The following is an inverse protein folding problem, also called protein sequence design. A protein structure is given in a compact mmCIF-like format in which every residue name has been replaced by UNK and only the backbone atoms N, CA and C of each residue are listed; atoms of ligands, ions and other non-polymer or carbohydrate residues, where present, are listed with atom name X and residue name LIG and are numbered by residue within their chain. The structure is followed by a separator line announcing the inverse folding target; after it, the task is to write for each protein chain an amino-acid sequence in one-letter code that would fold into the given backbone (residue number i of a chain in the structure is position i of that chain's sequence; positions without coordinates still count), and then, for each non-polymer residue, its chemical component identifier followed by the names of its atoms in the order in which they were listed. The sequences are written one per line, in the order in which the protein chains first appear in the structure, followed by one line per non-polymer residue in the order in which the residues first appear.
data_IF_795274866994
#
_entry.id   IF_795274866994
#
_cell.length_a   1.000
_cell.length_b   1.000
_cell.length_c   1.000
_cell.angle_alpha   90.00
_cell.angle_beta   90.00
_cell.angle_gamma   90.00
#
_symmetry.space_group_name_H-M   'P 1'
#
loop_
_entity.id
_entity.type
_entity.pdbx_description
1 polymer ?
#
# COMPACT_ATOMS: atom_id res chain seq x y z
N UNK A 1 21.80 -28.40 33.94
CA UNK A 1 22.72 -26.69 34.25
C UNK A 1 22.18 -26.16 35.46
N UNK A 2 22.57 -25.98 36.01
CA UNK A 2 22.15 -24.63 36.75
C UNK A 2 22.08 -23.35 36.13
N UNK A 3 20.53 -22.52 36.18
CA UNK A 3 20.83 -20.74 35.39
C UNK A 3 21.72 -20.31 36.13
N UNK A 4 22.72 -19.34 35.96
CA UNK A 4 23.02 -18.15 36.56
C UNK A 4 22.20 -17.23 36.29
N UNK A 5 21.55 -16.73 37.62
CA UNK A 5 21.03 -15.50 37.85
C UNK A 5 21.90 -13.89 38.30
N UNK A 6 22.09 -13.31 37.37
CA UNK A 6 22.52 -12.09 37.73
C UNK A 6 21.69 -10.89 38.46
N UNK A 7 21.99 -11.10 39.47
CA UNK A 7 21.50 -9.72 40.27
C UNK A 7 22.03 -8.23 40.26
N UNK A 8 21.25 -6.80 40.40
CA UNK A 8 21.93 -5.43 40.65
C UNK A 8 22.97 -5.22 41.31
N UNK A 9 23.66 -6.41 42.89
CA UNK A 9 25.14 -6.40 43.78
C UNK A 9 24.98 -7.45 42.78
N UNK A 10 25.40 -8.61 42.74
CA UNK A 10 25.84 -9.77 42.07
C UNK A 10 27.00 -9.92 40.94
N UNK A 11 28.20 -10.87 40.73
CA UNK A 11 28.77 -10.79 39.41
C UNK A 11 27.79 -10.22 38.69
N UNK A 12 28.79 -9.12 37.87
CA UNK A 12 28.13 -8.89 36.47
C UNK A 12 28.70 -9.87 35.53
N UNK A 13 27.97 -9.90 34.27
CA UNK A 13 27.71 -10.77 33.31
C UNK A 13 29.30 -10.36 32.37
N UNK A 14 29.86 -10.86 31.78
CA UNK A 14 30.86 -10.55 30.97
C UNK A 14 29.98 -9.69 30.14
N UNK A 15 30.87 -8.60 29.62
CA UNK A 15 30.00 -7.82 28.38
C UNK A 15 30.68 -8.30 26.85
N UNK A 16 29.93 -8.50 26.16
CA UNK A 16 30.20 -8.87 24.86
C UNK A 16 30.13 -7.76 23.92
N UNK A 17 30.89 -7.31 23.36
CA UNK A 17 31.13 -6.18 22.39
C UNK A 17 30.00 -6.58 21.22
N UNK A 18 29.18 -5.89 21.02
CA UNK A 18 28.81 -5.85 19.62
C UNK A 18 29.19 -5.71 18.96
N UNK A 19 29.29 -6.48 17.32
CA UNK A 19 30.06 -5.75 16.12
C UNK A 19 28.92 -4.48 15.44
N UNK A 20 29.83 -2.98 15.83
CA UNK A 20 28.58 -2.04 15.35
C UNK A 20 28.26 -1.89 13.44
N UNK A 21 28.16 -2.77 13.30
CA UNK A 21 27.87 -3.09 11.68
C UNK A 21 29.07 -2.29 10.60
N UNK A 22 28.64 -1.90 9.42
CA UNK A 22 29.62 -1.56 8.34
C UNK A 22 29.30 -0.05 7.92
N UNK A 23 29.85 0.82 8.11
CA UNK A 23 29.48 2.13 7.36
C UNK A 23 29.38 2.18 5.98
N UNK A 24 29.51 1.52 5.26
CA UNK A 24 29.35 1.56 3.59
C UNK A 24 28.86 0.23 3.50
N UNK A 25 27.58 0.00 3.33
CA UNK A 25 26.47 -0.71 2.29
C UNK A 25 26.76 -1.39 1.28
N UNK A 26 26.89 -2.62 0.86
CA UNK A 26 27.14 -2.69 -0.70
C UNK A 26 26.02 -2.64 -1.21
N UNK A 27 25.49 -2.14 -2.75
CA UNK A 27 24.54 -2.77 -3.11
C UNK A 27 24.69 -3.34 -4.37
N UNK A 28 23.46 -4.78 -4.64
CA UNK A 28 23.78 -5.35 -5.45
C UNK A 28 22.55 -5.64 -6.54
N UNK A 29 22.74 -5.37 -7.49
CA UNK A 29 22.03 -5.63 -8.90
C UNK A 29 22.33 -7.17 -9.46
N UNK A 30 21.02 -8.07 -10.21
CA UNK A 30 21.36 -9.04 -10.72
C UNK A 30 21.67 -8.53 -12.12
N UNK A 31 22.38 -9.53 -12.97
CA UNK A 31 23.04 -9.58 -14.20
C UNK A 31 23.00 -10.85 -14.65
N UNK A 32 22.46 -10.79 -16.16
CA UNK A 32 22.23 -12.29 -16.72
C UNK A 32 24.05 -12.41 -17.29
N UNK A 33 25.00 -13.23 -17.25
CA UNK A 33 25.69 -13.26 -17.92
C UNK A 33 25.75 -14.47 -19.07
N UNK A 34 26.57 -14.65 -20.09
CA UNK A 34 26.90 -14.91 -21.31
C UNK A 34 26.16 -16.33 -21.04
N UNK A 35 26.45 -16.68 -20.52
CA UNK A 35 26.13 -18.24 -20.08
C UNK A 35 24.81 -18.47 -19.41
N UNK A 36 23.88 -17.26 -20.02
CA UNK A 36 22.38 -17.15 -19.52
C UNK A 36 22.01 -17.44 -17.53
N UNK A 37 23.14 -17.73 -17.00
CA UNK A 37 22.70 -17.50 -15.60
C UNK A 37 22.95 -16.26 -14.81
N UNK A 38 22.27 -16.02 -14.39
CA UNK A 38 22.91 -14.71 -13.27
C UNK A 38 23.39 -14.60 -12.04
N UNK A 39 23.80 -13.23 -12.07
CA UNK A 39 25.06 -13.58 -10.85
C UNK A 39 24.77 -11.89 -10.33
N UNK A 40 25.26 -11.87 -8.81
CA UNK A 40 25.08 -10.64 -8.59
C UNK A 40 26.04 -9.60 -8.43
N UNK A 41 26.35 -8.27 -8.98
CA UNK A 41 27.19 -7.50 -9.48
C UNK A 41 26.98 -6.51 -8.68
N UNK A 42 28.31 -6.21 -7.45
CA UNK A 42 27.66 -4.36 -6.97
C UNK A 42 28.30 -3.29 -7.87
N UNK A 43 26.86 -2.84 -7.69
CA UNK A 43 26.58 -1.78 -7.98
C UNK A 43 26.44 -0.27 -7.81
N UNK A 44 27.04 -0.24 -6.30
CA UNK A 44 27.27 1.06 -5.70
C UNK A 44 27.44 0.55 -4.35
N UNK A 45 27.86 1.61 -3.31
CA UNK A 45 27.77 2.11 -1.86
C UNK A 45 26.88 2.91 -1.21
N UNK A 46 26.33 2.99 -0.23
CA UNK A 46 25.62 3.47 0.14
C UNK A 46 26.50 4.00 1.69
N UNK A 47 26.64 5.09 2.24
CA UNK A 47 26.90 5.61 3.45
C UNK A 47 26.01 5.76 4.14
N UNK A 48 25.86 5.00 5.54
CA UNK A 48 24.66 4.71 6.42
C UNK A 48 24.78 5.61 7.24
N UNK A 49 25.64 6.64 7.67
CA UNK A 49 25.98 7.61 8.77
C UNK A 49 25.44 8.94 7.78
N UNK A 50 26.37 9.04 6.71
CA UNK A 50 25.19 10.10 6.06
C UNK A 50 24.54 9.92 5.36
N UNK A 51 23.14 8.80 5.17
CA UNK A 51 22.17 9.04 5.03
C UNK A 51 21.23 9.44 6.65
N UNK A 52 21.85 8.65 7.37
CA UNK A 52 21.22 8.67 8.67
C UNK A 52 21.02 10.79 8.86
N UNK A 53 22.69 11.04 8.80
CA UNK A 53 22.24 12.58 9.30
C UNK A 53 21.58 13.55 7.76
N UNK A 54 21.13 12.73 7.07
CA UNK A 54 20.26 13.54 5.45
C UNK A 54 18.96 14.28 6.64
N UNK A 55 18.59 12.79 7.26
CA UNK A 55 17.15 13.27 7.83
C UNK A 55 17.40 14.21 9.51
N UNK A 56 18.40 15.07 9.68
CA UNK A 56 18.27 15.67 10.99
C UNK A 56 17.46 16.99 10.58
N UNK A 57 16.72 17.55 9.61
CA UNK A 57 16.08 18.67 10.07
C UNK A 57 14.51 17.80 10.24
N UNK A 58 14.36 16.68 9.59
CA UNK A 58 13.45 16.25 9.58
C UNK A 58 12.79 15.55 10.71
N UNK A 59 13.55 14.87 11.74
CA UNK A 59 13.75 14.66 13.23
C UNK A 59 14.21 15.50 14.08
N UNK A 60 14.51 16.83 13.36
CA UNK A 60 14.69 17.72 14.66
C UNK A 60 13.01 18.52 15.19
N UNK A 61 13.14 18.54 16.49
CA UNK A 61 11.66 18.83 17.15
C UNK A 61 11.40 20.08 17.01
N UNK A 62 12.44 21.34 17.21
CA UNK A 62 12.11 22.71 16.53
C UNK A 62 11.53 22.39 15.08
N UNK A 63 12.40 22.01 14.17
CA UNK A 63 11.75 22.15 12.85
C UNK A 63 10.68 22.15 12.76
N UNK A 64 10.32 21.07 13.28
CA UNK A 64 8.81 19.98 13.30
C UNK A 64 7.59 20.93 13.86
N UNK A 65 8.21 21.68 15.12
CA UNK A 65 7.38 22.80 15.59
C UNK A 65 7.03 23.61 15.54
N UNK A 66 7.80 24.51 14.28
CA UNK A 66 7.91 25.70 13.91
C UNK A 66 6.78 25.44 12.16
N UNK A 67 7.24 24.50 12.07
CA UNK A 67 5.90 23.96 10.80
C UNK A 67 4.73 23.93 11.22
N UNK A 68 4.44 23.20 12.03
CA UNK A 68 3.60 23.19 12.98
C UNK A 68 2.93 25.07 13.20
N UNK A 69 3.29 25.39 14.50
CA UNK A 69 3.23 27.16 14.18
C UNK A 69 2.98 27.44 12.87
N UNK A 70 3.78 27.28 11.90
CA UNK A 70 3.11 27.98 10.63
C UNK A 70 2.09 27.44 10.23
N UNK A 71 1.30 26.58 10.48
CA UNK A 71 0.06 25.81 9.94
C UNK A 71 0.13 24.97 9.50
N UNK A 72 1.39 23.99 9.43
CA UNK A 72 1.78 22.42 8.79
C UNK A 72 1.43 21.52 9.43
N UNK A 73 -0.09 21.01 9.73
CA UNK A 73 -0.35 20.14 10.27
C UNK A 73 -0.31 18.68 10.22
N UNK A 74 0.38 18.30 8.94
CA UNK A 74 0.90 17.01 8.66
C UNK A 74 2.04 16.57 8.86
N UNK A 75 2.46 17.68 9.50
CA UNK A 75 4.33 17.13 10.06
C UNK A 75 3.87 16.51 11.41
N UNK A 76 2.60 16.58 12.29
CA UNK A 76 2.24 15.66 13.48
C UNK A 76 1.19 14.86 13.48
N UNK A 77 -0.02 14.85 12.28
CA UNK A 77 -0.45 13.55 11.97
C UNK A 77 -0.51 13.07 10.16
N UNK A 78 -0.27 12.06 10.44
CA UNK A 78 0.30 11.02 8.98
C UNK A 78 -1.23 10.62 8.70
N UNK A 79 -2.24 11.11 8.49
CA UNK A 79 -3.43 10.19 8.33
C UNK A 79 -3.04 8.49 7.93
N UNK A 80 -3.18 7.69 8.76
CA UNK A 80 -2.92 6.43 8.56
C UNK A 80 -4.04 5.82 7.26
N UNK A 81 -3.83 5.42 6.39
CA UNK A 81 -4.77 4.42 5.52
C UNK A 81 -4.87 2.80 6.37
N UNK A 82 -6.28 2.39 6.67
CA UNK A 82 -6.37 1.77 7.20
C UNK A 82 -6.99 0.55 6.15
N UNK A 83 -5.83 -0.36 5.69
CA UNK A 83 -6.27 -1.31 4.67
C UNK A 83 -5.62 -2.78 5.47
N UNK A 84 -6.79 -3.18 5.04
CA UNK A 84 -6.99 -4.67 5.51
C UNK A 84 -6.10 -5.82 4.48
N UNK A 85 -4.43 -6.02 4.50
CA UNK A 85 -3.39 -7.00 4.25
C UNK A 85 -3.56 -8.12 4.45
N UNK A 86 -4.67 -8.44 5.16
CA UNK A 86 -4.67 -9.93 5.44
C UNK A 86 -4.51 -10.55 3.83
N UNK A 87 -5.27 -10.24 2.72
CA UNK A 87 -5.55 -11.00 1.35
C UNK A 87 -3.95 -10.38 0.64
N UNK A 88 -2.82 -10.03 1.29
CA UNK A 88 -2.10 -10.19 0.29
C UNK A 88 -1.14 -10.79 0.00
N UNK A 89 -0.41 -10.88 -1.05
CA UNK A 89 0.53 -11.46 -1.41
C UNK A 89 1.86 -12.04 -0.08
N UNK A 90 1.99 -12.60 0.14
CA UNK A 90 2.82 -13.13 1.51
C UNK A 90 4.50 -13.03 0.83
N UNK A 91 4.75 -13.92 -0.22
CA UNK A 91 5.69 -14.26 -1.06
C UNK A 91 5.72 -13.63 -2.03
N UNK A 92 6.73 -14.06 -2.90
CA UNK A 92 6.96 -13.39 -4.28
C UNK A 92 6.28 -14.48 -4.78
N UNK A 93 6.45 -15.60 -5.11
CA UNK A 93 5.77 -16.77 -5.70
C UNK A 93 4.22 -16.16 -5.80
N UNK A 94 3.52 -15.97 -4.50
CA UNK A 94 2.32 -15.54 -4.72
C UNK A 94 2.08 -14.27 -5.56
N UNK A 95 2.63 -13.23 -5.33
CA UNK A 95 2.97 -12.09 -6.10
C UNK A 95 3.37 -12.93 -7.73
N UNK A 96 3.73 -13.12 -8.23
CA UNK A 96 4.05 -13.78 -9.48
C UNK A 96 2.60 -14.44 -9.98
N UNK A 97 2.18 -15.14 -9.38
CA UNK A 97 0.99 -16.09 -9.58
C UNK A 97 -0.30 -15.11 -9.92
N UNK A 98 -0.17 -14.20 -8.50
CA UNK A 98 -1.69 -13.24 -8.78
C UNK A 98 -2.19 -12.52 -10.17
N UNK A 99 -0.04 -11.97 -10.38
CA UNK A 99 0.05 -10.90 -11.60
C UNK A 99 -0.58 -12.03 -13.06
N UNK A 100 0.22 -13.28 -13.21
CA UNK A 100 -0.57 -14.40 -14.33
C UNK A 100 -1.90 -14.29 -14.18
N UNK A 101 -2.72 -14.73 -12.75
CA UNK A 101 -3.91 -14.61 -12.90
C UNK A 101 -4.75 -13.00 -13.50
N UNK A 102 -4.14 -12.15 -12.81
CA UNK A 102 -4.62 -10.76 -13.58
C UNK A 102 -4.39 -10.49 -15.14
N UNK A 103 -3.27 -11.11 -15.81
CA UNK A 103 -2.91 -11.30 -17.19
C UNK A 103 -3.73 -11.83 -17.95
N UNK A 104 -4.17 -12.98 -17.20
CA UNK A 104 -5.24 -13.82 -17.82
C UNK A 104 -6.71 -13.21 -18.02
N UNK A 105 -6.88 -12.94 -16.85
CA UNK A 105 -8.46 -11.89 -16.89
C UNK A 105 -8.66 -11.14 -18.07
N UNK A 106 -7.10 -10.11 -18.05
CA UNK A 106 -7.35 -9.24 -19.26
C UNK A 106 -7.27 -9.81 -20.30
N UNK A 107 -6.59 -10.97 -20.73
CA UNK A 107 -6.83 -11.68 -22.06
C UNK A 107 -8.24 -12.15 -22.06
N UNK A 108 -8.58 -12.55 -21.23
CA UNK A 108 -10.46 -13.34 -21.76
C UNK A 108 -11.17 -11.92 -21.63
N UNK A 109 -11.01 -10.07 -21.84
CA UNK A 109 -11.79 -9.07 -21.90
C UNK A 109 -12.19 -9.19 -23.29
N UNK A 110 -12.98 -8.56 -23.28
CA UNK A 110 -13.31 -8.12 -24.66
C UNK A 110 -12.75 -7.16 -25.66
N UNK A 111 -12.56 -7.47 -26.69
CA UNK A 111 -11.51 -6.73 -27.60
C UNK A 111 -11.81 -5.20 -27.54
N UNK A 112 -13.12 -4.99 -26.95
CA UNK A 112 -13.82 -3.50 -27.64
C UNK A 112 -13.31 -2.88 -26.29
N UNK A 113 -13.28 -3.35 -24.85
CA UNK A 113 -12.49 -3.09 -23.65
C UNK A 113 -11.00 -2.90 -23.53
N UNK A 114 -10.27 -3.77 -24.06
CA UNK A 114 -8.97 -4.30 -24.35
C UNK A 114 -8.45 -2.65 -25.04
N UNK A 115 -9.16 -2.60 -25.84
CA UNK A 115 -8.72 -1.24 -27.43
C UNK A 115 -9.04 0.01 -26.53
N UNK A 116 -9.53 0.21 -25.20
CA UNK A 116 -9.18 1.26 -24.57
C UNK A 116 -8.46 1.76 -23.77
N UNK A 117 -7.61 0.13 -23.21
CA UNK A 117 -6.30 0.40 -22.90
C UNK A 117 -5.42 -0.17 -23.68
N UNK A 118 -5.50 0.40 -24.77
CA UNK A 118 -4.47 0.02 -25.56
C UNK A 118 -4.00 -0.98 -26.20
N UNK A 119 -4.39 -1.86 -25.52
CA UNK A 119 -4.53 -3.76 -25.82
C UNK A 119 -3.21 -4.35 -24.90
N UNK A 120 -3.04 -3.06 -23.90
CA UNK A 120 -1.85 -3.12 -22.96
C UNK A 120 -1.99 -3.54 -21.62
N UNK A 121 -1.80 -4.38 -21.50
CA UNK A 121 -2.16 -5.24 -19.57
C UNK A 121 -1.28 -3.60 -18.75
N UNK A 122 0.21 -3.52 -18.93
CA UNK A 122 0.31 -2.64 -17.70
C UNK A 122 -0.07 -1.29 -17.82
N UNK A 123 -1.36 -1.10 -18.74
CA UNK A 123 -2.12 0.30 -19.14
C UNK A 123 -3.18 0.30 -18.23
N UNK A 124 -3.38 -0.95 -18.29
CA UNK A 124 -4.83 -1.60 -17.50
C UNK A 124 -4.85 -1.69 -16.35
N UNK A 125 -3.69 -1.89 -15.71
CA UNK A 125 -2.42 -2.16 -14.61
C UNK A 125 -2.30 -1.50 -13.35
N UNK A 126 -1.96 -0.03 -14.12
CA UNK A 126 -1.57 1.07 -13.83
C UNK A 126 -2.95 2.09 -13.12
N UNK A 127 -3.86 1.56 -14.40
CA UNK A 127 -4.85 2.67 -14.31
C UNK A 127 -6.07 2.17 -13.07
N UNK A 128 -5.81 0.73 -12.49
CA UNK A 128 -6.34 -0.22 -11.72
C UNK A 128 -6.86 0.35 -10.28
N UNK A 129 -8.26 0.70 -10.56
CA UNK A 129 -9.19 1.14 -8.78
C UNK A 129 -8.86 2.93 -9.20
N UNK A 130 -8.79 3.55 -10.18
CA UNK A 130 -8.87 4.96 -10.43
C UNK A 130 -10.43 4.88 -11.30
N UNK A 131 -11.04 6.28 -10.88
CA UNK A 131 -12.25 6.68 -11.74
C UNK A 131 -12.18 6.11 -12.72
N UNK A 132 -11.28 6.52 -13.74
CA UNK A 132 -11.36 6.56 -15.35
C UNK A 132 -11.23 4.77 -15.71
N UNK A 133 -10.70 3.86 -14.82
CA UNK A 133 -10.92 2.37 -14.98
C UNK A 133 -12.07 1.70 -15.13
N UNK A 134 -12.73 2.26 -13.61
CA UNK A 134 -14.27 2.26 -13.63
C UNK A 134 -15.02 2.40 -15.21
N UNK A 135 -14.74 3.59 -14.84
CA UNK A 135 -15.33 4.31 -16.47
C UNK A 135 -15.43 3.37 -17.87
N UNK A 136 -13.72 2.87 -17.92
CA UNK A 136 -13.14 2.38 -19.00
C UNK A 136 -13.86 0.96 -18.87
N UNK A 137 -14.08 0.53 -18.34
CA UNK A 137 -14.68 -1.20 -17.93
C UNK A 137 -15.84 -0.75 -17.71
N UNK A 138 -16.95 0.15 -18.10
CA UNK A 138 -17.81 -0.05 -17.97
C UNK A 138 -19.10 -0.58 -16.71
N UNK A 139 -18.27 0.04 -15.54
CA UNK A 139 -19.35 -0.19 -14.03
C UNK A 139 -19.61 0.67 -13.66
N UNK A 140 -19.36 2.04 -14.07
CA UNK A 140 -20.44 2.82 -13.05
C UNK A 140 -21.07 3.35 -14.42
N UNK A 141 -22.82 2.33 -14.49
CA UNK A 141 -23.86 3.35 -14.97
C UNK A 141 -24.03 4.55 -14.37
N UNK A 142 -23.88 5.47 -14.85
CA UNK A 142 -24.55 7.06 -15.10
C UNK A 142 -25.80 6.95 -14.81
N UNK A 143 -26.21 7.45 -13.17
CA UNK A 143 -27.84 6.75 -12.72
C UNK A 143 -28.71 8.01 -13.33
N UNK A 144 -28.80 7.63 -15.04
CA UNK A 144 -29.66 9.10 -15.79
C UNK A 144 -30.23 8.14 -16.35
N UNK A 145 -30.12 6.78 -16.58
CA UNK A 145 -31.40 6.01 -17.67
C UNK A 145 -32.50 5.52 -16.67
N UNK A 146 -33.01 5.47 -16.12
CA UNK A 146 -34.14 4.91 -15.46
C UNK A 146 -35.21 6.38 -14.90
N UNK A 147 -35.80 6.95 -15.61
CA UNK A 147 -37.10 7.51 -15.80
C UNK A 147 -38.27 6.97 -16.36
N UNK A 148 -38.64 6.07 -15.63
CA UNK A 148 -40.33 5.53 -15.44
C UNK A 148 -41.16 6.94 -15.81
N UNK A 149 -41.51 6.60 -17.24
CA UNK A 149 -42.72 7.25 -17.79
C UNK A 149 -43.60 6.48 -17.23
N UNK A 150 -45.24 6.76 -16.48
CA UNK A 150 -45.92 5.91 -15.96
C UNK A 150 -46.90 5.50 -16.72
N UNK A 151 -47.72 4.59 -16.39
CA UNK A 151 -49.59 4.50 -16.14
C UNK A 151 -49.65 3.82 -15.04
N UNK A 152 -50.97 4.01 -14.47
CA UNK A 152 -51.23 3.66 -13.29
C UNK A 152 -52.39 2.18 -13.47
N UNK A 153 -52.67 1.80 -12.06
CA UNK A 153 -54.07 1.56 -11.12
C UNK A 153 -53.65 1.10 -9.99
N UNK A 154 -54.64 2.20 -9.21
CA UNK A 154 -54.44 1.82 -8.11
C UNK A 154 -55.22 1.24 -6.97
N UNK A 155 -55.30 0.54 -6.05
CA UNK A 155 -56.15 0.13 -4.94
C UNK A 155 -55.88 0.41 -3.79
N UNK A 156 -56.60 1.17 -3.17
CA UNK A 156 -56.22 1.57 -1.70
C UNK A 156 -56.10 0.56 -1.01
N UNK A 157 -55.91 1.04 0.64
CA UNK A 157 -56.17 1.22 1.58
C UNK A 157 -55.24 1.04 3.28
N UNK A 158 -54.91 1.45 4.42
CA UNK A 158 -55.58 2.71 4.96
C UNK A 158 -54.56 2.52 6.21
N UNK A 159 -54.72 4.07 6.84
CA UNK A 159 -54.69 4.06 8.02
C UNK A 159 -53.23 3.17 9.27
N UNK A 160 -52.43 3.74 10.40
CA UNK A 160 -52.99 4.72 11.33
C UNK A 160 -51.39 5.23 11.57
N UNK A 161 -51.58 6.66 12.28
CA UNK A 161 -50.05 6.93 13.13
C UNK A 161 -49.68 6.21 14.13
N UNK A 162 -48.71 6.73 14.78
CA UNK A 162 -48.71 6.93 16.27
C UNK A 162 -47.32 7.61 16.45
N UNK A 163 -47.40 9.03 16.70
CA UNK A 163 -46.27 9.53 17.21
C UNK A 163 -45.77 9.09 18.92
N UNK A 164 -45.26 9.62 19.62
CA UNK A 164 -44.75 10.11 21.16
C UNK A 164 -43.94 8.84 21.75
N UNK A 165 -42.89 8.88 22.93
CA UNK A 165 -42.65 10.20 23.03
C UNK A 165 -40.45 10.24 24.14
N UNK A 166 -40.06 10.92 23.66
CA UNK A 166 -39.84 11.96 24.61
C UNK A 166 -39.75 10.86 26.04
N UNK A 167 -38.37 11.11 26.24
CA UNK A 167 -37.52 11.61 27.82
C UNK A 167 -36.32 11.75 28.01
#
# INVERSE_FOLDING_TARGET
MAAIIYTAYGPKREVIPNEPGNELEPHYIEKIGENGRTYLEKDGETNTYAEIQSYKDECDVHSILCRYFAGDTSVLSRQGVYIDATQLPTTYHEMYNLMAEQRDKFDQLPLEIKRKFDNSFNVWASTAGSEEWYKLMGIVQNAENNKPEGNGSGENEGENAQKEGKA
#
